data_IF_310047045934
#
_entry.id   IF_310047045934
#
_cell.length_a   1.000
_cell.length_b   1.000
_cell.length_c   1.000
_cell.angle_alpha   90.00
_cell.angle_beta   90.00
_cell.angle_gamma   90.00
#
_symmetry.space_group_name_H-M   'P 1'
#
loop_
_entity.id
_entity.type
_entity.pdbx_description
1 polymer ?
#
# COMPACT_ATOMS: atom_id res chain seq x y z
N UNK A 1 2.26 26.37 -13.77
CA UNK A 1 0.98 25.82 -13.94
C UNK A 1 1.34 24.78 -15.36
N UNK A 2 0.89 24.05 -15.32
CA UNK A 2 1.32 22.89 -16.80
C UNK A 2 0.03 22.05 -16.97
N UNK A 3 -0.63 23.17 -18.32
CA UNK A 3 -1.64 22.82 -19.15
C UNK A 3 -2.22 21.17 -19.24
N UNK A 4 -0.96 20.30 -19.06
CA UNK A 4 -1.10 19.13 -19.47
C UNK A 4 -2.33 17.97 -18.67
N UNK A 5 -3.20 17.62 -18.91
CA UNK A 5 -4.03 16.89 -18.49
C UNK A 5 -3.41 15.48 -17.85
N UNK A 6 -2.78 15.10 -18.63
CA UNK A 6 -1.74 13.65 -18.15
C UNK A 6 -0.81 13.52 -17.32
N UNK A 7 -0.31 14.97 -16.97
CA UNK A 7 1.08 15.11 -15.81
C UNK A 7 -0.03 14.91 -14.45
N UNK A 8 -1.14 16.00 -14.25
CA UNK A 8 -2.53 16.47 -13.59
C UNK A 8 -2.93 14.01 -13.15
N UNK A 9 -2.98 13.58 -14.31
CA UNK A 9 -3.49 12.07 -14.40
C UNK A 9 -2.15 11.06 -13.25
N UNK A 10 -1.68 11.43 -13.87
CA UNK A 10 -0.39 10.98 -13.35
C UNK A 10 0.23 11.14 -11.96
N UNK A 11 0.35 11.86 -11.71
CA UNK A 11 0.09 12.79 -10.41
C UNK A 11 -0.71 12.07 -9.26
N UNK A 12 -2.74 11.66 -9.75
CA UNK A 12 -3.05 11.63 -9.26
C UNK A 12 -3.23 9.98 -9.15
N UNK A 13 -2.61 9.22 -10.01
CA UNK A 13 -2.10 7.62 -10.20
C UNK A 13 -1.06 7.27 -9.26
N UNK A 14 0.04 8.06 -8.58
CA UNK A 14 0.63 8.06 -7.96
C UNK A 14 0.08 7.83 -6.47
N UNK A 15 -0.45 9.28 -6.73
CA UNK A 15 -0.93 9.14 -4.90
C UNK A 15 -2.07 8.17 -4.61
N UNK A 16 -2.99 7.64 -5.77
CA UNK A 16 -4.04 6.63 -5.62
C UNK A 16 -3.32 4.85 -5.23
N UNK A 17 -2.22 4.91 -6.02
CA UNK A 17 -1.27 3.61 -5.56
C UNK A 17 -0.87 3.36 -4.09
N UNK A 18 -0.48 4.79 -3.72
CA UNK A 18 -0.15 4.86 -2.09
C UNK A 18 -1.12 4.51 -0.97
N UNK A 19 -2.39 4.90 -1.44
CA UNK A 19 -3.99 4.46 -0.46
C UNK A 19 -4.06 3.04 -1.47
N UNK A 20 -3.61 2.00 -2.38
CA UNK A 20 -4.07 1.12 -2.77
C UNK A 20 -3.65 -0.07 -1.87
N UNK A 21 -4.16 -1.03 -1.95
CA UNK A 21 -4.15 -2.36 -1.04
C UNK A 21 -6.13 -2.59 -0.29
N UNK A 22 -6.76 -1.32 -0.51
CA UNK A 22 -8.35 -1.73 -0.28
C UNK A 22 -8.88 -3.16 -0.63
N UNK A 23 -8.66 -3.63 -1.95
CA UNK A 23 -9.29 -4.99 -2.31
C UNK A 23 -8.90 -6.32 -1.46
N UNK A 24 -7.26 -6.41 -0.83
CA UNK A 24 -6.74 -7.32 0.13
C UNK A 24 -7.80 -7.05 1.39
N UNK A 25 -8.55 -6.15 2.10
CA UNK A 25 -9.11 -5.82 3.10
C UNK A 25 -10.51 -6.65 2.86
N UNK A 26 -11.31 -7.06 1.06
CA UNK A 26 -12.16 -7.51 1.16
C UNK A 26 -11.98 -9.18 1.60
N UNK A 27 -10.67 -9.57 1.35
CA UNK A 27 -10.26 -10.96 1.46
C UNK A 27 -10.56 -11.32 2.64
N UNK A 28 -10.21 -10.31 3.56
CA UNK A 28 -9.58 -10.55 5.22
C UNK A 28 -11.32 -10.53 5.73
N UNK A 29 -12.38 -9.93 5.12
CA UNK A 29 -13.97 -10.42 5.33
C UNK A 29 -14.32 -11.56 5.48
N UNK A 30 -14.28 -11.89 5.05
CA UNK A 30 -14.41 -13.75 5.17
C UNK A 30 -13.90 -13.95 6.70
N UNK A 31 -12.82 -13.95 6.85
CA UNK A 31 -12.55 -14.39 8.22
C UNK A 31 -12.68 -13.47 9.50
N UNK A 32 -13.41 -12.21 9.14
CA UNK A 32 -13.99 -11.49 10.55
C UNK A 32 -14.79 -12.44 11.36
N UNK A 33 -15.01 -12.29 12.28
CA UNK A 33 -16.01 -13.03 13.21
C UNK A 33 -16.72 -11.49 13.37
N UNK A 34 -18.22 -11.37 12.69
CA UNK A 34 -19.34 -10.06 12.74
C UNK A 34 -18.66 -8.89 11.94
N UNK A 35 -18.56 -9.41 10.46
CA UNK A 35 -18.08 -8.71 9.10
C UNK A 35 -18.68 -7.40 9.49
N UNK A 36 -20.03 -7.28 9.41
CA UNK A 36 -21.31 -6.47 9.32
C UNK A 36 -20.80 -5.39 10.47
N UNK A 37 -20.68 -5.48 11.30
CA UNK A 37 -19.89 -4.17 11.94
C UNK A 37 -18.36 -3.95 12.30
N UNK A 38 -17.41 -5.28 12.07
CA UNK A 38 -16.31 -4.71 12.24
C UNK A 38 -15.49 -4.56 11.13
N UNK A 39 -16.11 -4.39 9.91
CA UNK A 39 -15.38 -4.09 9.00
C UNK A 39 -15.51 -2.68 8.51
N UNK A 40 -16.68 -2.34 9.38
CA UNK A 40 -17.27 -0.42 9.00
C UNK A 40 -16.56 -0.09 10.06
N UNK A 41 -15.94 -0.38 11.18
CA UNK A 41 -14.98 -0.33 12.12
C UNK A 41 -13.54 -0.03 11.58
N UNK A 42 -13.44 -0.96 11.02
CA UNK A 42 -11.71 -1.43 10.78
C UNK A 42 -11.52 -0.05 9.64
N UNK A 43 -12.25 0.32 8.61
CA UNK A 43 -12.39 1.57 7.46
C UNK A 43 -12.41 2.52 8.27
N UNK A 44 -13.08 3.07 9.20
CA UNK A 44 -13.43 3.90 9.99
C UNK A 44 -12.39 4.61 10.62
N UNK A 45 -11.59 3.19 11.51
CA UNK A 45 -9.99 4.03 12.23
C UNK A 45 -8.89 3.95 11.29
N UNK A 46 -8.94 3.07 10.19
CA UNK A 46 -7.89 2.94 8.97
C UNK A 46 -7.95 4.13 8.49
N UNK A 47 -8.51 4.06 7.66
CA UNK A 47 -9.12 5.70 6.65
C UNK A 47 -7.91 6.83 7.42
N UNK A 48 -8.52 7.44 8.49
CA UNK A 48 -8.42 9.00 9.24
C UNK A 48 -6.77 8.38 9.66
N UNK A 49 -6.43 7.67 10.05
CA UNK A 49 -4.96 7.05 10.75
C UNK A 49 -4.19 7.19 9.39
N UNK A 50 -4.26 6.68 8.17
CA UNK A 50 -3.50 6.75 6.90
C UNK A 50 -3.64 8.17 6.47
N UNK A 51 -4.83 9.26 6.59
CA UNK A 51 -4.55 9.89 5.99
C UNK A 51 -3.66 10.67 6.99
N UNK A 52 -4.02 10.87 8.20
CA UNK A 52 -3.08 12.00 9.17
C UNK A 52 -1.89 11.22 9.23
N UNK A 53 -0.76 10.14 9.08
CA UNK A 53 0.43 9.63 9.25
C UNK A 53 0.77 10.62 7.22
N UNK A 54 0.51 10.42 6.63
CA UNK A 54 0.45 10.48 5.01
C UNK A 54 0.61 12.55 5.15
N UNK A 55 -0.60 13.08 6.12
CA UNK A 55 -0.12 14.45 6.08
C UNK A 55 1.03 14.89 7.18
N UNK A 56 1.14 14.46 7.76
CA UNK A 56 2.29 14.71 8.41
C UNK A 56 3.72 14.39 7.90
N UNK A 57 3.73 13.22 7.47
CA UNK A 57 5.34 12.37 6.67
C UNK A 57 5.18 13.53 5.36
N UNK A 58 4.04 14.33 4.52
CA UNK A 58 4.71 15.26 4.14
C UNK A 58 5.09 16.82 4.50
N UNK A 59 4.53 17.19 5.59
CA UNK A 59 4.69 18.07 6.60
C UNK A 59 5.96 18.02 6.79
N UNK A 60 7.09 16.67 7.36
CA UNK A 60 7.80 16.88 7.83
C UNK A 60 9.38 16.86 6.16
N UNK A 61 8.83 15.87 5.72
CA UNK A 61 9.74 16.39 4.41
C UNK A 61 9.97 17.64 3.93
N UNK A 62 8.79 18.85 4.09
CA UNK A 62 8.94 20.00 3.71
C UNK A 62 9.59 21.20 4.77
N UNK A 63 9.73 21.08 5.64
CA UNK A 63 10.24 21.03 7.05
C UNK A 63 11.76 21.23 7.30
N UNK A 64 12.29 19.95 6.68
CA UNK A 64 13.60 19.51 6.53
C UNK A 64 14.33 19.86 5.41
N UNK A 65 13.50 19.31 4.29
CA UNK A 65 14.68 19.78 2.54
C UNK A 65 13.77 20.24 1.79
N UNK A 66 14.30 20.76 0.67
CA UNK A 66 14.03 22.31 -0.03
C UNK A 66 13.62 21.20 -1.33
N UNK A 67 12.96 22.23 -1.97
CA UNK A 67 11.80 21.66 -3.12
C UNK A 67 12.88 20.87 -4.57
N UNK A 68 13.76 21.36 -4.24
CA UNK A 68 14.87 20.91 -5.50
C UNK A 68 15.33 19.81 -5.09
N UNK A 69 15.64 19.69 -3.64
CA UNK A 69 16.51 18.74 -3.15
C UNK A 69 15.46 17.39 -3.03
N UNK A 70 13.98 17.50 -2.85
CA UNK A 70 13.29 16.69 -2.70
C UNK A 70 12.59 16.27 -4.48
N UNK A 71 12.75 16.68 -5.51
CA UNK A 71 12.65 16.51 -6.67
C UNK A 71 14.10 15.60 -7.42
N UNK A 72 14.85 16.22 -6.60
CA UNK A 72 16.36 14.85 -7.26
C UNK A 72 16.57 13.78 -6.73
N UNK A 73 16.09 13.69 -5.42
CA UNK A 73 16.54 12.34 -4.44
C UNK A 73 15.52 11.93 -4.97
N UNK A 74 16.01 10.18 -5.53
CA UNK A 74 15.25 9.02 -6.20
C UNK A 74 14.66 8.35 -4.52
N UNK A 75 15.56 8.05 -3.47
CA UNK A 75 15.30 7.76 -2.00
C UNK A 75 15.07 9.04 -0.95
N UNK A 76 13.69 9.77 -1.12
CA UNK A 76 13.22 10.82 -0.55
C UNK A 76 13.35 10.43 1.19
N UNK A 77 13.41 9.28 1.56
CA UNK A 77 13.24 9.45 3.63
C UNK A 77 14.67 9.05 3.76
N UNK A 78 15.45 8.40 2.69
CA UNK A 78 17.36 8.26 3.50
C UNK A 78 17.92 9.76 3.54
N UNK A 79 17.53 10.70 2.17
CA UNK A 79 18.19 12.00 2.61
C UNK A 79 17.24 12.92 3.07
N UNK A 80 15.95 12.24 3.67
CA UNK A 80 15.93 13.09 5.14
C UNK A 80 16.03 12.20 6.61
N UNK A 81 16.44 10.97 6.11
CA UNK A 81 17.43 10.24 7.32
C UNK A 81 18.46 10.95 7.43
N UNK A 82 19.65 11.54 6.61
CA UNK A 82 20.19 12.29 6.54
C UNK A 82 20.36 13.60 7.42
N UNK A 83 19.51 14.10 7.25
CA UNK A 83 19.78 15.63 7.74
C UNK A 83 18.88 15.68 9.47
N UNK A 84 18.38 14.41 9.71
CA UNK A 84 17.93 14.15 11.02
C UNK A 84 18.11 13.11 11.93
N UNK A 85 18.99 12.23 11.53
CA UNK A 85 19.02 11.13 12.26
C UNK A 85 20.55 11.02 12.67
N UNK A 86 21.37 11.72 11.72
CA UNK A 86 22.69 11.58 11.50
C UNK A 86 23.01 10.26 10.97
N UNK A 87 24.31 9.72 12.44
CA UNK A 87 24.36 8.26 12.46
C UNK A 87 23.97 6.92 12.35
N UNK A 88 22.44 6.63 12.78
CA UNK A 88 21.16 5.92 12.92
C UNK A 88 20.29 5.93 11.57
N UNK A 89 21.22 6.72 10.26
CA UNK A 89 20.83 6.75 9.41
C UNK A 89 20.37 5.30 8.80
N UNK A 90 22.01 4.16 9.20
CA UNK A 90 21.87 3.01 8.10
C UNK A 90 20.89 2.03 8.49
N UNK A 91 20.05 2.22 9.85
CA UNK A 91 18.75 1.72 10.15
C UNK A 91 17.66 2.20 9.44
N UNK A 92 17.36 3.23 8.64
CA UNK A 92 16.55 3.15 8.20
C UNK A 92 16.07 2.40 6.77
N UNK A 93 17.05 2.70 5.90
CA UNK A 93 16.61 1.42 4.76
C UNK A 93 16.25 0.37 4.86
N UNK A 94 17.05 -0.03 6.23
CA UNK A 94 16.59 -1.52 6.58
C UNK A 94 15.14 -1.98 7.21
N UNK A 95 14.69 -1.00 7.67
CA UNK A 95 13.55 -0.79 8.41
C UNK A 95 12.66 -0.47 6.99
N UNK A 96 12.58 0.05 6.11
CA UNK A 96 12.00 -0.02 5.13
C UNK A 96 12.02 -1.14 3.90
N UNK A 97 12.87 -1.87 4.02
CA UNK A 97 13.19 -2.95 3.03
C UNK A 97 12.32 -3.63 3.81
N UNK A 98 12.45 -4.19 5.23
CA UNK A 98 11.54 -4.69 6.43
C UNK A 98 10.09 -4.86 5.98
N UNK A 99 9.53 -3.74 5.92
CA UNK A 99 8.15 -2.96 5.73
C UNK A 99 7.74 -3.59 3.97
N UNK A 100 8.55 -3.06 3.08
CA UNK A 100 8.64 -3.66 1.53
C UNK A 100 8.69 -5.30 1.87
N UNK A 101 9.24 -5.81 2.58
CA UNK A 101 9.22 -7.37 2.25
C UNK A 101 7.73 -7.62 3.49
N UNK A 102 7.67 -7.53 4.03
CA UNK A 102 6.14 -7.98 4.81
C UNK A 102 5.08 -7.33 3.90
N UNK A 103 4.69 -6.38 3.09
CA UNK A 103 3.59 -5.70 2.28
C UNK A 103 3.91 -7.13 1.00
N UNK A 104 5.19 -7.27 0.87
CA UNK A 104 5.12 -8.05 -0.42
C UNK A 104 4.79 -9.39 -0.22
N UNK A 105 5.35 -10.34 0.67
CA UNK A 105 5.09 -11.38 1.82
C UNK A 105 3.22 -11.57 1.82
N UNK A 106 2.49 -10.49 2.36
CA UNK A 106 1.46 -10.53 2.67
C UNK A 106 0.46 -10.40 1.17
N UNK A 107 0.86 -9.62 -0.06
CA UNK A 107 0.44 -9.90 -1.06
C UNK A 107 0.10 -11.32 -1.92
N UNK A 108 1.81 -12.04 -1.66
CA UNK A 108 2.01 -13.48 -2.08
C UNK A 108 0.89 -14.69 -1.24
N UNK A 109 0.98 -14.45 -0.36
CA UNK A 109 -0.28 -15.01 0.66
C UNK A 109 -2.13 -15.05 0.25
N UNK A 110 -2.45 -13.65 -0.35
CA UNK A 110 -3.58 -13.36 -0.89
C UNK A 110 -3.82 -13.87 -2.57
N UNK A 111 -2.70 -13.88 -3.08
CA UNK A 111 -2.53 -13.98 -4.75
C UNK A 111 -2.70 -16.07 -4.54
N UNK A 112 -1.95 -16.55 -3.26
CA UNK A 112 -1.82 -17.99 -3.32
C UNK A 112 -3.44 -18.41 -2.92
N UNK A 113 -4.30 -17.97 -2.19
CA UNK A 113 -5.85 -18.17 -1.87
C UNK A 113 -6.29 -17.99 -2.97
N UNK A 114 -6.30 -17.12 -3.82
CA UNK A 114 -6.91 -16.70 -4.83
C UNK A 114 -7.07 -17.76 -5.94
N UNK A 115 -5.62 -18.11 -6.15
CA UNK A 115 -5.25 -19.47 -7.37
C UNK A 115 -5.78 -20.58 -6.75
N UNK A 116 -6.13 -21.32 -5.32
CA UNK A 116 -6.46 -22.23 -4.75
C UNK A 116 -8.48 -22.55 -5.03
N UNK A 117 -8.93 -21.04 -4.81
CA UNK A 117 -10.38 -20.79 -5.04
C UNK A 117 -10.86 -21.27 -6.51
N UNK A 118 -9.85 -20.33 -7.40
CA UNK A 118 -10.04 -20.61 -8.98
C UNK A 118 -9.69 -21.98 -9.84
N UNK A 119 -8.65 -22.46 -9.28
CA UNK A 119 -8.19 -24.10 -9.67
C UNK A 119 -9.25 -24.41 -8.90
N UNK A 120 -10.00 -24.69 -7.62
CA UNK A 120 -10.96 -25.40 -7.22
C UNK A 120 -12.44 -25.34 -8.14
N UNK A 121 -13.00 -23.96 -8.31
CA UNK A 121 -14.04 -23.85 -9.26
C UNK A 121 -13.66 -24.21 -10.53
N UNK A 122 -12.48 -24.16 -11.24
CA UNK A 122 -12.42 -24.94 -12.28
C UNK A 122 -12.52 -26.38 -12.53
N UNK A 123 -11.97 -27.17 -11.40
CA UNK A 123 -12.28 -28.63 -11.39
C UNK A 123 -13.72 -28.73 -10.90
N UNK A 124 -14.42 -28.37 -10.33
CA UNK A 124 -16.04 -28.49 -10.30
C UNK A 124 -16.97 -27.87 -11.71
N UNK A 125 -16.10 -26.98 -12.48
CA UNK A 125 -17.18 -26.90 -13.48
C UNK A 125 -16.82 -27.88 -14.67
N UNK A 126 -15.45 -28.30 -14.75
CA UNK A 126 -14.99 -29.47 -15.35
C UNK A 126 -15.61 -30.44 -15.22
N UNK A 127 -15.87 -31.01 -14.12
CA UNK A 127 -16.58 -32.59 -13.39
C UNK A 127 -18.12 -32.37 -13.33
N UNK A 128 -18.68 -31.53 -13.62
CA UNK A 128 -20.17 -31.06 -14.10
C UNK A 128 -20.59 -31.52 -15.60
N UNK A 129 -18.92 -30.75 -16.72
CA UNK A 129 -19.11 -31.14 -17.97
C UNK A 129 -18.79 -32.20 -18.34
N UNK A 130 -18.48 -33.47 -17.70
CA UNK A 130 -18.10 -34.79 -18.05
C UNK A 130 -19.67 -35.48 -17.64
N UNK A 131 -20.52 -35.35 -17.13
CA UNK A 131 -21.83 -35.92 -16.61
C UNK A 131 -22.69 -35.78 -17.90
N UNK A 132 -22.72 -34.85 -19.37
CA UNK A 132 -23.59 -35.27 -20.22
C UNK A 132 -23.28 -36.18 -21.33
#
# INVERSE_FOLDING_TARGET
>A
TTKNPLSVALALYSGLWAYGGWNSLNSVTEELKNPKRNLWLSIVLALPTVIVLYVLTNISYFTVMNKEELLSSEAVAVTWGEAVLGPVVCALPILISVSALGSANANLFGSARYCMIDSSAWYYSSGCAVVF
#
